data_IF_917702931223
#
_entry.id   IF_917702931223
#
_cell.length_a   1.000
_cell.length_b   1.000
_cell.length_c   1.000
_cell.angle_alpha   90.00
_cell.angle_beta   90.00
_cell.angle_gamma   90.00
#
_symmetry.space_group_name_H-M   'P 1'
#
loop_
_entity.id
_entity.type
_entity.pdbx_description
1 polymer ?
#
# COMPACT_ATOMS: atom_id res chain seq x y z
N UNK A 1 -20.66 -17.53 3.05
CA UNK A 1 -19.01 -16.90 2.99
C UNK A 1 -18.58 -16.42 1.79
N UNK A 2 -18.59 -15.21 1.80
CA UNK A 2 -18.47 -14.76 0.59
C UNK A 2 -16.43 -15.43 0.38
N UNK A 3 -16.30 -15.96 -1.06
CA UNK A 3 -15.45 -16.12 -0.86
C UNK A 3 -14.24 -15.06 -2.19
N UNK A 4 -13.47 -14.46 -1.71
CA UNK A 4 -12.83 -13.40 -2.28
C UNK A 4 -12.14 -14.10 -3.39
N UNK A 5 -13.03 -14.11 -4.67
CA UNK A 5 -12.06 -14.07 -5.96
C UNK A 5 -10.62 -13.49 -6.22
N UNK A 6 -10.12 -13.79 -6.70
CA UNK A 6 -8.35 -13.47 -6.95
C UNK A 6 -8.38 -12.09 -6.90
N UNK A 7 -8.49 -11.55 -5.98
CA UNK A 7 -8.47 -9.81 -5.78
C UNK A 7 -6.95 -9.23 -5.35
N UNK A 8 -5.73 -10.05 -6.78
CA UNK A 8 -4.58 -8.98 -6.40
C UNK A 8 -4.41 -7.92 -4.82
N UNK A 9 -3.74 -9.42 -3.68
CA UNK A 9 -3.05 -8.61 -2.79
C UNK A 9 -2.96 -7.27 -2.99
N UNK A 10 -2.98 -6.71 -1.40
CA UNK A 10 -2.77 -5.17 -1.26
C UNK A 10 -1.03 -5.22 -1.53
N UNK A 11 -0.76 -6.11 -1.26
CA UNK A 11 1.39 -6.52 -1.49
C UNK A 11 1.40 -6.35 -3.07
N UNK A 12 0.67 -6.87 -3.79
CA UNK A 12 0.69 -7.18 -5.18
C UNK A 12 0.53 -5.54 -5.75
N UNK A 13 -0.87 -4.55 -5.38
CA UNK A 13 -1.03 -3.63 -5.71
C UNK A 13 0.10 -2.73 -5.59
N UNK A 14 0.39 -2.96 -4.33
CA UNK A 14 1.59 -1.62 -3.83
C UNK A 14 2.81 -1.92 -4.83
N UNK A 15 3.59 -3.49 -5.33
CA UNK A 15 4.30 -4.07 -5.90
C UNK A 15 4.48 -3.12 -7.50
N UNK A 16 3.06 -3.76 -7.85
CA UNK A 16 2.75 -3.05 -9.32
C UNK A 16 3.09 -1.80 -9.27
N UNK A 17 2.46 -0.75 -8.33
CA UNK A 17 2.72 0.40 -8.11
C UNK A 17 4.49 1.07 -8.65
N UNK A 18 4.87 0.60 -7.05
CA UNK A 18 6.67 0.43 -7.57
C UNK A 18 7.16 0.30 -8.65
N UNK A 19 7.01 -0.91 -9.54
CA UNK A 19 7.43 -1.53 -10.93
C UNK A 19 6.50 -0.06 -11.68
N UNK A 20 5.69 0.57 -11.61
CA UNK A 20 5.06 1.46 -12.09
C UNK A 20 6.46 2.75 -12.24
N UNK A 21 6.70 2.96 -11.38
CA UNK A 21 7.61 3.82 -10.69
C UNK A 21 6.94 4.83 -9.97
N UNK A 22 5.60 4.61 -9.30
CA UNK A 22 5.21 5.27 -8.42
C UNK A 22 5.57 4.71 -6.78
N UNK A 23 5.76 6.35 -6.26
CA UNK A 23 6.21 5.89 -4.63
C UNK A 23 5.23 5.64 -3.87
N UNK A 24 5.28 4.82 -2.89
CA UNK A 24 4.03 5.37 -1.63
C UNK A 24 4.32 5.16 -0.31
N UNK A 25 3.17 5.67 0.50
CA UNK A 25 3.88 6.36 1.80
C UNK A 25 2.67 5.94 2.80
N UNK A 26 3.01 5.47 4.62
CA UNK A 26 1.74 5.13 5.52
C UNK A 26 1.69 5.93 6.00
N UNK A 27 0.22 6.45 5.83
CA UNK A 27 -0.43 7.91 6.30
C UNK A 27 -0.99 7.42 7.69
N UNK A 28 -1.53 6.19 7.85
CA UNK A 28 -2.02 5.49 9.43
C UNK A 28 -1.99 4.49 9.01
N UNK A 29 -1.56 3.60 11.15
CA UNK A 29 -2.02 2.48 10.91
C UNK A 29 -2.63 2.47 12.15
N UNK A 30 -3.48 1.24 12.33
CA UNK A 30 -4.76 1.49 13.89
C UNK A 30 -5.21 0.25 13.78
N UNK A 31 -5.21 -0.30 14.72
CA UNK A 31 -6.12 -1.36 14.91
C UNK A 31 -5.97 -2.79 13.81
N UNK A 32 -4.69 -2.53 13.56
CA UNK A 32 -4.65 -3.81 12.28
C UNK A 32 -4.81 -3.19 10.60
N UNK A 33 -5.64 -2.38 10.61
CA UNK A 33 -5.57 -1.46 8.83
C UNK A 33 -4.33 -0.36 9.36
N UNK A 34 -4.23 -0.34 7.84
CA UNK A 34 -3.01 0.56 7.25
C UNK A 34 -3.31 1.36 5.96
N UNK A 35 -3.33 2.29 6.27
CA UNK A 35 -3.40 3.02 5.27
C UNK A 35 -2.36 3.90 4.61
N UNK A 36 -2.53 3.54 2.94
CA UNK A 36 -1.20 3.49 2.55
C UNK A 36 -1.75 4.91 1.40
N UNK A 37 -0.99 6.13 1.33
CA UNK A 37 -0.97 6.69 0.04
C UNK A 37 -0.14 6.45 -1.15
N UNK A 38 -0.58 6.35 -2.11
CA UNK A 38 -0.04 6.06 -3.90
C UNK A 38 0.72 7.48 -3.97
N UNK A 39 1.49 7.57 -4.24
CA UNK A 39 2.08 9.25 -4.65
C UNK A 39 2.78 8.58 -5.99
N UNK A 40 2.99 9.94 -6.80
CA UNK A 40 3.53 9.98 -8.10
C UNK A 40 4.76 10.50 -8.26
N UNK A 41 6.05 9.36 -8.75
CA UNK A 41 7.30 9.90 -9.27
C UNK A 41 7.29 11.66 -8.91
N UNK A 42 6.87 12.71 -9.94
CA UNK A 42 6.91 14.27 -10.14
C UNK A 42 6.77 15.40 -8.86
N UNK A 43 5.49 14.83 -8.05
CA UNK A 43 4.85 15.91 -7.27
C UNK A 43 4.66 15.20 -5.93
N UNK A 44 5.22 14.33 -5.30
CA UNK A 44 4.54 13.81 -4.13
C UNK A 44 2.62 14.00 -3.88
N UNK A 45 2.29 13.93 -5.44
CA UNK A 45 0.94 14.23 -5.03
C UNK A 45 0.05 12.95 -4.77
N UNK A 46 -0.62 12.69 -3.82
CA UNK A 46 -1.63 11.44 -3.57
C UNK A 46 -2.43 11.31 -4.63
N UNK A 47 -2.22 10.20 -5.44
CA UNK A 47 -3.04 9.72 -6.80
C UNK A 47 -4.08 9.12 -6.08
N UNK A 48 -3.73 7.91 -5.62
CA UNK A 48 -4.88 7.21 -4.60
C UNK A 48 -4.72 6.69 -3.84
N UNK A 49 -5.68 6.01 -2.86
CA UNK A 49 -5.48 5.59 -0.91
C UNK A 49 -5.72 4.52 -1.13
N UNK A 50 -4.86 3.60 -0.63
CA UNK A 50 -4.87 2.17 -0.24
C UNK A 50 -5.19 1.90 1.15
N UNK A 51 -6.42 1.58 1.16
CA UNK A 51 -6.39 1.04 2.88
C UNK A 51 -6.64 -0.11 3.05
N UNK A 52 -6.42 -0.83 3.74
CA UNK A 52 -6.33 -2.37 4.28
C UNK A 52 -6.18 -2.62 5.39
N UNK A 53 -6.80 -4.32 6.01
CA UNK A 53 -6.31 -4.69 6.70
C UNK A 53 -5.73 -5.76 6.53
N UNK A 54 -4.99 -6.16 5.95
CA UNK A 54 -4.07 -7.38 5.34
C UNK A 54 -2.86 -7.50 5.92
N UNK A 55 -3.10 -8.11 6.57
CA UNK A 55 -1.45 -9.01 7.37
C UNK A 55 -0.19 -9.45 6.70
N UNK A 56 -0.45 -9.47 5.57
CA UNK A 56 0.80 -9.62 4.55
C UNK A 56 1.34 -8.40 4.14
N UNK A 57 0.10 -7.33 4.00
CA UNK A 57 0.62 -6.06 3.59
C UNK A 57 1.42 -5.26 4.99
N UNK A 58 0.83 -5.57 5.91
CA UNK A 58 1.93 -4.99 7.39
C UNK A 58 2.79 -5.67 7.60
N UNK A 59 3.20 -6.91 7.35
CA UNK A 59 4.40 -7.49 7.19
C UNK A 59 5.57 -6.91 6.23
N UNK A 60 4.69 -6.51 4.57
CA UNK A 60 5.67 -5.84 3.81
C UNK A 60 5.95 -4.86 4.49
N UNK A 61 5.07 -4.15 4.80
CA UNK A 61 5.54 -2.72 5.12
C UNK A 61 6.86 -2.23 6.37
N UNK A 62 6.55 -3.62 7.25
CA UNK A 62 7.26 -3.87 7.85
C UNK A 62 7.66 -2.81 8.97
N UNK A 63 9.14 -1.63 9.14
CA UNK A 63 9.21 -0.89 9.88
C UNK A 63 8.87 0.68 8.92
N UNK A 64 9.06 0.33 7.76
CA UNK A 64 8.99 1.22 6.62
C UNK A 64 7.73 2.11 6.93
N UNK A 65 7.72 3.39 6.62
CA UNK A 65 6.40 4.31 6.12
C UNK A 65 6.25 4.64 5.06
N UNK A 66 7.51 4.74 4.19
CA UNK A 66 7.70 4.99 2.80
C UNK A 66 8.60 3.93 2.06
N UNK A 67 8.19 3.82 0.81
CA UNK A 67 8.97 3.30 -0.05
C UNK A 67 10.67 3.57 -0.09
N UNK A 68 10.96 5.13 0.10
CA UNK A 68 12.26 5.67 0.20
C UNK A 68 12.85 5.55 1.72
N UNK A 69 12.40 5.13 2.71
CA UNK A 69 13.13 4.99 3.87
C UNK A 69 13.37 3.28 3.98
#
# INVERSE_FOLDING_TARGET
MVEDAPRTSAVDQVRRWQDLGGTWRVLARRHGQVTVSLCRCDAGEEVDRLTTADPDLIAFLGDRDASDD
#
